data_IF_705955140159
#
_entry.id   IF_705955140159
#
_cell.length_a   1.000
_cell.length_b   1.000
_cell.length_c   1.000
_cell.angle_alpha   90.00
_cell.angle_beta   90.00
_cell.angle_gamma   90.00
#
_symmetry.space_group_name_H-M   'P 1'
#
loop_
_entity.id
_entity.type
_entity.pdbx_description
1 polymer ?
#
# COMPACT_ATOMS: atom_id res chain seq x y z
N UNK A 1 -8.33 -10.47 26.66
CA UNK A 1 -8.69 -10.82 25.37
C UNK A 1 -8.74 -11.96 25.13
N UNK A 2 -9.63 -12.52 24.19
CA UNK A 2 -9.72 -13.84 23.27
C UNK A 2 -10.04 -13.57 21.72
N UNK A 3 -9.42 -14.54 21.13
CA UNK A 3 -9.57 -14.25 19.58
C UNK A 3 -10.70 -15.76 19.22
N UNK A 4 -11.76 -15.46 18.75
CA UNK A 4 -12.88 -16.64 18.12
C UNK A 4 -12.47 -16.81 16.61
N UNK A 5 -13.08 -15.94 15.79
CA UNK A 5 -12.92 -15.90 14.58
C UNK A 5 -11.31 -14.72 14.06
N UNK A 6 -10.89 -15.57 12.95
CA UNK A 6 -10.10 -14.73 12.50
C UNK A 6 -10.24 -15.35 11.05
N UNK A 7 -10.63 -15.06 9.70
CA UNK A 7 -10.61 -15.09 8.39
C UNK A 7 -10.13 -13.66 7.72
N UNK A 8 -9.30 -14.60 6.49
CA UNK A 8 -8.68 -13.47 5.57
C UNK A 8 -8.80 -13.51 3.98
N UNK A 9 -9.49 -12.43 3.64
CA UNK A 9 -9.88 -12.78 2.02
C UNK A 9 -8.36 -12.90 1.28
N UNK A 10 -8.03 -12.59 0.07
CA UNK A 10 -7.14 -13.22 -0.61
C UNK A 10 -6.25 -11.90 -0.71
N UNK A 11 -5.01 -11.93 -0.38
CA UNK A 11 -4.25 -10.46 0.11
C UNK A 11 -3.64 -10.64 -1.32
N UNK A 12 -3.50 -9.31 -1.87
CA UNK A 12 -2.41 -8.82 -3.27
C UNK A 12 -1.38 -7.79 -2.70
N UNK A 13 -0.79 -7.83 -3.55
CA UNK A 13 0.95 -6.94 -2.20
C UNK A 13 0.01 -5.44 -2.67
N UNK A 14 0.39 -4.40 -1.55
CA UNK A 14 -0.44 -3.03 -1.29
C UNK A 14 -1.38 -2.83 -1.50
N UNK A 15 -2.25 -3.76 -2.25
CA UNK A 15 -3.76 -3.64 -2.35
C UNK A 15 -4.40 -4.12 -0.82
N UNK A 16 -5.26 -3.08 -0.67
CA UNK A 16 -6.71 -3.41 0.71
C UNK A 16 -7.37 -4.74 0.28
N UNK A 17 -7.68 -5.51 1.09
CA UNK A 17 -8.49 -6.41 1.82
C UNK A 17 -9.26 -6.52 2.70
N UNK A 18 -10.05 -6.81 3.27
CA UNK A 18 -10.52 -7.97 4.58
C UNK A 18 -10.22 -8.69 5.04
N UNK A 19 -10.23 -8.61 6.70
CA UNK A 19 -10.22 -9.88 7.25
C UNK A 19 -11.12 -9.80 8.49
N UNK A 20 -12.36 -10.15 8.56
CA UNK A 20 -13.27 -10.81 9.36
C UNK A 20 -12.68 -10.96 11.12
N UNK A 21 -12.77 -10.52 11.96
CA UNK A 21 -12.28 -11.19 13.15
C UNK A 21 -13.76 -11.14 14.54
N UNK A 22 -13.39 -11.88 15.14
CA UNK A 22 -14.38 -12.43 16.58
C UNK A 22 -13.48 -11.93 17.66
N UNK A 23 -13.43 -11.16 18.67
CA UNK A 23 -12.99 -11.17 19.71
C UNK A 23 -13.89 -10.97 20.66
N UNK A 24 -13.28 -11.50 21.84
CA UNK A 24 -14.03 -11.25 23.06
C UNK A 24 -13.11 -10.44 24.44
N UNK A 25 -13.91 -9.15 25.15
CA UNK A 25 -12.84 -9.08 26.28
C UNK A 25 -13.17 -9.97 27.67
N UNK A 26 -12.32 -10.93 27.60
CA UNK A 26 -12.64 -11.57 28.84
C UNK A 26 -11.63 -10.96 30.20
N UNK A 27 -11.40 -9.98 29.81
CA UNK A 27 -10.82 -8.94 30.82
C UNK A 27 -11.81 -8.97 32.07
N UNK A 28 -11.47 -7.60 32.86
CA UNK A 28 -12.00 -7.06 34.07
C UNK A 28 -12.28 -5.52 33.90
N UNK A 29 -11.84 -4.94 33.06
CA UNK A 29 -11.95 -3.53 32.20
C UNK A 29 -11.96 -3.55 31.15
N UNK A 30 -13.08 -2.67 31.04
CA UNK A 30 -13.67 -2.33 29.14
C UNK A 30 -12.25 -1.81 28.18
N UNK A 31 -12.57 -2.29 26.75
CA UNK A 31 -11.57 -1.72 26.16
C UNK A 31 -12.27 -0.48 25.75
N UNK A 32 -11.01 0.93 26.28
CA UNK A 32 -11.80 2.07 25.59
C UNK A 32 -10.52 2.59 24.65
N UNK A 33 -10.86 2.97 23.88
CA UNK A 33 -9.71 3.78 22.76
C UNK A 33 -9.04 2.41 22.16
N UNK A 34 -8.57 1.64 22.36
CA UNK A 34 -8.41 0.92 21.87
C UNK A 34 -8.34 0.55 19.93
N UNK A 35 -7.59 0.13 19.64
CA UNK A 35 -7.46 -0.14 18.11
C UNK A 35 -7.15 -1.86 17.96
N UNK A 36 -7.45 -2.25 16.95
CA UNK A 36 -7.30 -3.96 16.37
C UNK A 36 -6.65 -3.21 15.05
N UNK A 37 -5.61 -4.05 14.33
CA UNK A 37 -4.51 -3.78 14.00
C UNK A 37 -3.54 -5.28 13.25
N UNK A 38 -2.66 -5.07 12.96
CA UNK A 38 -1.63 -6.13 12.82
C UNK A 38 -0.60 -5.82 12.44
N UNK A 39 0.48 -6.68 12.09
CA UNK A 39 1.94 -6.87 11.54
C UNK A 39 2.02 -7.98 11.19
N UNK A 40 2.67 -7.61 9.12
CA UNK A 40 3.28 -8.51 8.72
C UNK A 40 5.13 -8.74 8.96
N UNK A 41 4.89 -9.89 9.23
CA UNK A 41 6.68 -10.77 9.19
C UNK A 41 6.89 -11.65 8.65
N UNK A 42 8.09 -11.43 7.97
CA UNK A 42 8.85 -12.73 7.50
C UNK A 42 9.13 -14.14 7.71
N UNK A 43 9.57 -14.98 7.00
CA UNK A 43 9.64 -16.15 6.94
C UNK A 43 10.22 -16.39 8.57
N UNK A 44 10.91 -15.52 9.05
CA UNK A 44 12.00 -15.71 10.26
C UNK A 44 11.10 -14.83 11.49
N UNK A 45 10.46 -14.40 11.73
CA UNK A 45 8.88 -13.74 12.19
C UNK A 45 9.47 -12.60 12.01
N UNK A 46 10.47 -11.96 11.66
CA UNK A 46 10.75 -10.36 11.93
C UNK A 46 9.65 -9.59 10.73
N UNK A 47 9.48 -8.16 12.03
CA UNK A 47 8.55 -7.51 11.10
C UNK A 47 8.74 -6.99 9.83
N UNK A 48 8.32 -6.99 8.66
CA UNK A 48 8.33 -5.90 7.67
C UNK A 48 7.25 -4.72 7.99
N UNK A 49 6.34 -4.95 8.10
CA UNK A 49 5.55 -3.91 8.43
C UNK A 49 4.97 -4.31 10.28
N UNK A 50 5.21 -3.34 11.21
CA UNK A 50 5.36 -3.32 12.18
C UNK A 50 3.80 -2.32 12.87
N UNK A 51 3.53 -1.24 11.96
CA UNK A 51 2.72 -0.96 12.25
C UNK A 51 1.08 -1.14 10.93
N UNK A 52 0.37 -1.64 11.07
CA UNK A 52 -0.95 -2.00 10.32
C UNK A 52 -1.87 -1.12 10.40
N UNK A 53 -3.17 -0.75 9.69
CA UNK A 53 -4.16 -0.01 9.77
C UNK A 53 -4.91 0.02 10.86
N UNK A 54 -4.99 1.09 11.56
CA UNK A 54 -5.48 1.35 12.98
C UNK A 54 -6.92 1.03 12.49
N UNK A 55 -8.16 0.12 13.36
CA UNK A 55 -9.06 0.53 13.72
C UNK A 55 -9.75 0.40 14.79
N UNK A 56 -10.49 1.31 15.43
CA UNK A 56 -11.05 2.06 16.72
C UNK A 56 -12.01 0.77 17.11
N UNK A 57 -12.10 0.31 18.15
CA UNK A 57 -12.41 -1.55 18.93
C UNK A 57 -12.75 -1.15 20.33
N UNK A 58 -14.21 -1.06 20.83
CA UNK A 58 -14.63 -0.85 22.10
C UNK A 58 -15.56 -2.24 23.04
N UNK A 59 -15.51 -2.55 23.92
CA UNK A 59 -15.69 -3.82 24.64
C UNK A 59 -16.09 -3.85 25.97
N UNK A 60 -16.86 -4.37 26.83
CA UNK A 60 -17.12 -4.21 27.63
C UNK A 60 -16.86 -5.39 28.28
N UNK A 61 -16.03 -5.97 29.75
CA UNK A 61 -15.82 -6.84 30.38
C UNK A 61 -16.73 -8.14 30.37
N UNK A 62 -16.97 -9.18 29.49
CA UNK A 62 -17.62 -10.12 28.94
C UNK A 62 -18.05 -10.01 26.81
N UNK A 63 -18.37 -9.00 26.57
CA UNK A 63 -18.66 -8.51 25.48
C UNK A 63 -18.10 -9.26 24.37
N UNK A 64 -18.56 -10.14 23.57
CA UNK A 64 -17.79 -10.18 22.43
C UNK A 64 -18.12 -9.40 20.92
N UNK A 65 -17.18 -8.69 20.28
CA UNK A 65 -17.42 -7.71 19.40
C UNK A 65 -16.80 -8.83 18.02
N UNK A 66 -17.59 -8.81 16.57
CA UNK A 66 -17.36 -8.70 15.34
C UNK A 66 -17.01 -7.69 14.39
N UNK A 67 -16.13 -7.59 13.97
CA UNK A 67 -14.96 -6.36 13.26
C UNK A 67 -14.34 -6.99 11.87
N UNK A 68 -14.70 -6.15 10.91
CA UNK A 68 -14.50 -6.10 9.66
C UNK A 68 -13.25 -5.39 9.49
N UNK A 69 -11.95 -5.90 9.56
CA UNK A 69 -10.83 -5.04 9.42
C UNK A 69 -10.52 -5.01 8.00
N UNK A 70 -9.56 -4.02 7.63
CA UNK A 70 -8.76 -3.20 6.37
C UNK A 70 -7.86 -3.91 6.63
N UNK A 71 -6.86 -4.76 6.02
CA UNK A 71 -5.80 -5.25 6.05
C UNK A 71 -4.97 -4.69 4.47
N UNK A 72 -4.14 -4.57 4.56
CA UNK A 72 -3.19 -3.85 3.37
C UNK A 72 -1.85 -4.81 2.99
N UNK A 73 -1.87 -5.64 2.01
CA UNK A 73 -0.65 -6.32 2.07
C UNK A 73 0.70 -5.94 1.51
N UNK A 74 1.50 -6.52 2.40
CA UNK A 74 3.51 -6.16 1.70
C UNK A 74 3.70 -6.12 0.36
N UNK A 75 4.38 -5.83 0.19
CA UNK A 75 5.41 -5.55 -0.74
C UNK A 75 6.82 -5.60 -0.39
N UNK A 76 7.22 -6.37 -1.83
CA UNK A 76 6.60 -7.52 -2.56
C UNK A 76 5.51 -8.66 -2.66
N UNK A 77 4.83 -9.07 -3.68
CA UNK A 77 4.34 -10.29 -3.33
C UNK A 77 4.87 -11.68 -2.77
N UNK A 78 4.66 -12.47 -2.35
CA UNK A 78 5.08 -13.66 -1.40
C UNK A 78 4.58 -14.28 -0.38
N UNK A 79 5.87 -15.37 0.00
CA UNK A 79 5.08 -15.61 1.69
C UNK A 79 5.59 -15.29 2.98
N UNK A 80 4.42 -14.74 3.33
CA UNK A 80 4.44 -13.49 4.92
C UNK A 80 3.56 -14.15 5.91
N UNK A 81 3.86 -13.86 7.07
CA UNK A 81 2.85 -14.46 8.15
C UNK A 81 2.30 -12.66 8.53
N UNK A 82 0.53 -13.02 8.54
CA UNK A 82 -0.19 -11.63 9.47
C UNK A 82 -0.17 -12.29 11.05
N UNK A 83 0.28 -11.75 11.64
CA UNK A 83 0.09 -11.48 13.27
C UNK A 83 -0.85 -10.36 13.66
N UNK A 84 -2.17 -10.58 14.15
CA UNK A 84 -3.38 -9.93 14.65
C UNK A 84 -3.32 -9.67 15.80
N UNK A 85 -3.26 -8.43 16.09
CA UNK A 85 -3.36 -7.16 17.97
C UNK A 85 -4.11 -6.53 17.79
N UNK A 86 -4.31 -6.31 19.46
CA UNK A 86 -5.05 -4.99 19.48
C UNK A 86 -3.87 -4.17 20.47
N UNK A 87 -4.07 -2.83 20.09
CA UNK A 87 -3.13 -1.58 20.37
C UNK A 87 -3.61 -0.58 21.36
N UNK A 88 -3.09 -0.14 22.52
CA UNK A 88 -3.41 1.30 23.40
C UNK A 88 -2.57 2.08 22.60
N UNK A 89 -3.02 3.37 22.23
CA UNK A 89 -2.23 4.15 21.46
C UNK A 89 -1.41 4.53 21.93
N UNK A 90 -0.21 4.59 22.26
CA UNK A 90 1.02 5.13 22.40
C UNK A 90 1.51 4.55 23.74
N UNK A 91 1.04 3.35 24.13
CA UNK A 91 1.16 2.57 25.29
C UNK A 91 1.92 1.20 24.91
N UNK A 92 0.97 0.36 24.07
CA UNK A 92 1.64 -1.30 24.46
C UNK A 92 0.67 -1.87 23.33
N UNK A 93 1.62 -2.81 22.43
CA UNK A 93 0.54 -3.98 21.91
C UNK A 93 0.29 -4.54 22.72
N UNK A 94 -0.68 -5.52 22.65
CA UNK A 94 -1.54 -6.36 24.19
C UNK A 94 -0.14 -7.63 23.79
N UNK A 95 0.10 -7.91 22.95
CA UNK A 95 1.66 -8.79 22.26
C UNK A 95 2.53 -8.84 23.56
N UNK A 96 2.74 -7.90 23.39
CA UNK A 96 4.08 -7.33 24.52
C UNK A 96 4.07 -7.55 26.30
N UNK A 97 2.63 -7.78 26.41
CA UNK A 97 1.94 -7.93 28.04
C UNK A 97 1.90 -9.62 27.77
N UNK A 98 2.29 -10.05 26.99
CA UNK A 98 2.47 -11.70 26.70
C UNK A 98 0.57 -12.24 26.43
N UNK A 99 -0.07 -11.31 25.89
CA UNK A 99 -1.57 -11.39 25.10
C UNK A 99 -1.12 -12.44 24.02
N UNK A 100 -2.23 -13.79 23.66
CA UNK A 100 -2.22 -14.95 22.48
C UNK A 100 -2.47 -13.97 21.51
N UNK A 101 -2.13 -13.81 20.71
CA UNK A 101 -2.13 -12.98 18.81
C UNK A 101 -2.08 -14.62 17.97
N UNK A 102 -3.25 -14.34 17.07
CA UNK A 102 -3.33 -15.21 15.85
C UNK A 102 -2.38 -14.41 15.11
N UNK A 103 -1.69 -15.78 14.34
CA UNK A 103 -0.58 -15.44 13.15
C UNK A 103 -1.15 -16.77 12.18
N UNK A 104 -1.43 -15.98 11.05
CA UNK A 104 -1.66 -16.77 9.60
C UNK A 104 -0.80 -16.57 8.95
N UNK A 105 -0.35 -17.61 8.41
CA UNK A 105 0.62 -17.94 6.76
C UNK A 105 -0.17 -17.84 5.68
N UNK A 106 0.35 -16.79 4.86
CA UNK A 106 -0.40 -15.72 3.88
C UNK A 106 0.67 -15.87 2.41
N UNK A 107 -0.07 -16.73 1.46
CA UNK A 107 0.83 -16.33 0.17
C UNK A 107 0.04 -15.36 -0.59
N UNK A 108 0.71 -13.98 -0.25
CA UNK A 108 0.50 -12.47 -0.80
C UNK A 108 0.42 -12.50 -2.33
N UNK A 109 -0.12 -12.55 -3.26
CA UNK A 109 -0.25 -12.62 -4.63
C UNK A 109 0.46 -11.34 -5.25
N UNK A 110 0.55 -11.27 -6.63
CA UNK A 110 0.91 -10.18 -7.22
C UNK A 110 -0.53 -9.37 -7.21
N UNK A 111 -0.07 -7.96 -7.27
CA UNK A 111 -1.41 -6.71 -7.71
C UNK A 111 -2.09 -7.30 -9.04
N UNK A 112 -2.92 -7.17 -9.43
CA UNK A 112 -3.95 -6.68 -10.32
C UNK A 112 -3.31 -6.10 -10.98
N UNK A 113 -2.45 -5.67 -12.33
CA UNK A 113 -2.27 -4.55 -12.96
C UNK A 113 -2.90 -4.06 -14.40
N UNK A 114 -4.21 -5.54 -14.50
CA UNK A 114 -5.18 -5.01 -15.48
C UNK A 114 -5.90 -3.45 -15.91
N UNK A 115 -6.24 -2.99 -14.85
CA UNK A 115 -6.71 -1.95 -15.05
C UNK A 115 -5.86 -0.54 -14.69
N UNK A 116 -4.96 -0.69 -15.12
CA UNK A 116 -3.41 0.28 -14.99
C UNK A 116 -3.48 1.31 -16.43
N UNK A 117 -3.58 2.43 -16.42
CA UNK A 117 -3.76 3.38 -17.10
C UNK A 117 -2.42 4.50 -17.11
N UNK A 118 -1.77 4.53 -18.34
CA UNK A 118 -0.98 5.14 -18.60
C UNK A 118 -1.54 6.59 -19.30
N UNK A 119 -0.63 7.99 -18.51
CA UNK A 119 -1.13 9.42 -18.94
C UNK A 119 -0.36 9.91 -19.46
N UNK A 120 -0.79 10.13 -20.47
CA UNK A 120 0.40 11.39 -21.49
C UNK A 120 1.30 10.75 -22.09
N UNK A 121 1.60 9.83 -22.08
CA UNK A 121 3.19 9.49 -22.55
C UNK A 121 3.05 7.84 -23.24
N UNK A 122 3.74 7.49 -23.76
CA UNK A 122 4.09 5.91 -24.40
C UNK A 122 5.15 5.44 -23.74
N UNK A 123 5.51 4.12 -23.14
CA UNK A 123 6.51 3.25 -22.26
C UNK A 123 6.52 2.50 -22.50
N UNK A 124 7.42 1.63 -21.79
CA UNK A 124 7.79 -0.32 -21.70
C UNK A 124 6.31 -0.63 -20.76
N UNK A 125 5.97 -1.31 -21.38
CA UNK A 125 4.45 -1.58 -21.26
C UNK A 125 4.50 -3.04 -20.22
N UNK A 126 5.52 -3.34 -20.32
CA UNK A 126 5.56 -4.86 -19.59
C UNK A 126 6.53 -4.31 -17.83
N UNK A 127 7.67 -3.30 -18.42
CA UNK A 127 8.30 -2.90 -17.16
C UNK A 127 7.51 -1.87 -15.97
N UNK A 128 6.46 -0.99 -16.57
CA UNK A 128 5.43 -0.72 -15.92
C UNK A 128 4.33 -1.94 -15.41
N UNK A 129 3.99 -2.42 -15.92
CA UNK A 129 2.82 -3.56 -15.13
C UNK A 129 3.73 -4.38 -14.50
N UNK A 130 4.93 -4.95 -14.41
CA UNK A 130 5.64 -5.45 -13.39
C UNK A 130 5.82 -4.46 -12.29
N UNK A 131 6.15 -3.06 -12.04
CA UNK A 131 5.80 -2.20 -11.05
C UNK A 131 4.44 -2.62 -10.26
N UNK A 132 3.53 -2.22 -11.62
CA UNK A 132 2.14 -2.60 -10.58
C UNK A 132 1.85 -3.89 -10.21
N UNK A 133 2.37 -5.41 -10.70
CA UNK A 133 2.28 -6.78 -9.87
C UNK A 133 3.32 -6.71 -8.29
N UNK A 134 4.14 -5.83 -8.65
CA UNK A 134 4.98 -5.87 -7.48
C UNK A 134 3.95 -5.08 -6.23
N UNK A 135 3.15 -4.32 -6.51
CA UNK A 135 2.38 -3.68 -5.63
C UNK A 135 1.90 -2.44 -5.39
N UNK A 136 2.78 -1.72 -6.61
CA UNK A 136 2.38 -0.33 -6.55
C UNK A 136 1.22 0.19 -7.23
N UNK A 137 0.47 0.78 -6.74
CA UNK A 137 -0.60 1.65 -7.40
C UNK A 137 -0.49 2.51 -8.30
N UNK A 138 0.60 3.55 -8.19
CA UNK A 138 1.32 4.67 -8.51
C UNK A 138 2.48 4.32 -9.67
N UNK A 139 2.96 4.34 -10.86
CA UNK A 139 4.17 3.83 -10.78
C UNK A 139 4.81 5.57 -12.28
N UNK A 140 5.56 6.19 -11.70
CA UNK A 140 6.33 6.90 -12.34
C UNK A 140 8.24 6.54 -12.85
N UNK A 141 8.09 6.95 -13.99
CA UNK A 141 9.65 6.81 -14.83
C UNK A 141 10.26 7.93 -15.00
N UNK A 142 11.49 7.80 -15.41
CA UNK A 142 11.96 9.08 -16.24
C UNK A 142 11.46 9.43 -17.59
N UNK A 143 11.65 10.84 -17.99
CA UNK A 143 10.93 11.80 -18.91
C UNK A 143 11.94 11.52 -20.36
N UNK A 144 11.87 10.97 -21.44
CA UNK A 144 12.87 11.52 -22.16
C UNK A 144 12.26 12.33 -23.40
N UNK A 145 12.74 13.17 -23.53
CA UNK A 145 12.43 14.25 -24.16
C UNK A 145 13.65 15.26 -24.70
N UNK A 146 13.60 15.57 -26.21
CA UNK A 146 14.59 16.24 -26.77
C UNK A 146 14.93 17.42 -26.26
N UNK A 147 14.41 18.58 -25.87
CA UNK A 147 14.50 19.99 -24.97
C UNK A 147 13.94 19.42 -23.85
N UNK A 148 14.50 19.27 -22.57
CA UNK A 148 14.24 19.50 -21.46
C UNK A 148 14.11 20.58 -20.26
N UNK A 149 12.91 21.21 -20.05
CA UNK A 149 12.02 22.74 -19.46
C UNK A 149 13.15 21.76 -18.16
N UNK A 150 13.36 23.05 -17.24
CA UNK A 150 13.76 23.17 -15.91
C UNK A 150 12.71 22.38 -14.98
N UNK A 151 11.68 22.08 -15.09
CA UNK A 151 11.01 21.61 -14.06
C UNK A 151 10.67 20.13 -14.26
N UNK A 152 11.37 19.53 -15.60
CA UNK A 152 11.48 18.07 -15.98
C UNK A 152 12.90 17.98 -16.01
N UNK A 153 14.26 18.57 -15.00
CA UNK A 153 15.09 18.39 -14.52
C UNK A 153 15.54 16.89 -13.53
N UNK A 154 14.64 17.03 -12.69
CA UNK A 154 14.29 15.41 -11.44
C UNK A 154 13.98 14.22 -12.83
N UNK A 155 13.52 14.34 -13.81
CA UNK A 155 13.09 13.00 -14.18
C UNK A 155 14.45 12.67 -15.46
N UNK A 156 14.97 13.15 -15.39
CA UNK A 156 16.38 12.83 -16.47
C UNK A 156 16.54 10.96 -16.33
N UNK A 157 17.00 10.51 -17.38
CA UNK A 157 17.16 9.04 -17.52
C UNK A 157 18.60 8.58 -16.83
N UNK A 158 18.30 7.53 -16.73
CA UNK A 158 19.93 7.34 -16.25
C UNK A 158 19.92 6.38 -14.81
N UNK A 159 18.54 6.44 -13.88
CA UNK A 159 18.97 6.49 -12.55
C UNK A 159 18.07 5.06 -12.26
N UNK A 160 17.97 4.29 -10.95
CA UNK A 160 17.26 3.85 -10.59
C UNK A 160 16.14 3.65 -9.78
N UNK A 161 15.66 2.74 -9.11
CA UNK A 161 14.44 3.26 -8.15
C UNK A 161 15.00 4.04 -7.26
N UNK A 162 13.95 5.05 -6.99
CA UNK A 162 13.94 6.00 -5.85
C UNK A 162 12.53 5.95 -4.95
N UNK A 163 11.69 5.36 -3.72
CA UNK A 163 11.22 5.63 -2.84
C UNK A 163 10.99 7.09 -2.16
N UNK A 164 12.04 7.05 -2.32
CA UNK A 164 11.78 8.98 -1.66
C UNK A 164 11.97 10.14 -2.56
N UNK A 165 11.69 9.90 -4.04
CA UNK A 165 11.22 10.83 -4.97
C UNK A 165 10.61 11.96 -4.15
N UNK A 166 10.85 13.13 -4.36
CA UNK A 166 10.22 14.51 -3.95
C UNK A 166 9.64 15.09 -4.24
N UNK A 167 9.27 14.82 -5.58
CA UNK A 167 8.44 14.87 -6.86
C UNK A 167 7.42 14.27 -7.15
N UNK A 168 6.31 15.04 -7.58
CA UNK A 168 4.95 13.91 -8.66
C UNK A 168 5.50 13.33 -9.53
N UNK A 169 4.75 12.10 -10.22
CA UNK A 169 4.94 11.03 -10.94
C UNK A 169 4.66 12.09 -12.35
N UNK A 170 5.35 11.75 -12.85
CA UNK A 170 5.13 13.10 -14.34
C UNK A 170 4.61 11.75 -15.32
N UNK A 171 3.33 12.12 -15.81
CA UNK A 171 2.77 10.92 -17.23
C UNK A 171 2.80 9.88 -16.18
N UNK A 172 2.21 9.58 -15.28
CA UNK A 172 2.42 8.29 -14.03
C UNK A 172 1.29 6.78 -15.15
N UNK A 173 1.73 5.71 -14.51
CA UNK A 173 1.01 4.81 -14.39
C UNK A 173 0.12 4.79 -13.32
N UNK A 174 -1.56 4.72 -13.19
CA UNK A 174 -2.19 4.49 -12.34
C UNK A 174 -2.75 3.58 -12.05
N UNK A 175 -3.14 2.63 -11.21
CA UNK A 175 -5.02 1.85 -10.86
C UNK A 175 -5.34 2.84 -11.00
N UNK A 176 -6.89 2.08 -10.89
CA UNK A 176 -8.05 3.10 -10.36
C UNK A 176 -8.22 2.70 -9.14
N UNK A 177 -8.86 3.75 -8.04
CA UNK A 177 -9.77 5.09 -8.41
C UNK A 177 -8.52 6.10 -8.79
N UNK A 178 -7.35 5.88 -9.01
CA UNK A 178 -6.32 6.92 -8.98
C UNK A 178 -6.18 7.62 -10.15
N UNK A 179 -6.42 9.04 -10.69
CA UNK A 179 -6.43 9.82 -11.39
C UNK A 179 -5.09 10.99 -11.44
N UNK A 180 -4.84 11.53 -12.61
CA UNK A 180 -4.03 12.19 -12.56
C UNK A 180 -4.35 14.08 -11.54
N UNK A 181 -3.58 14.12 -10.50
CA UNK A 181 -4.31 15.58 -9.46
C UNK A 181 -3.21 16.22 -9.57
N UNK A 182 -2.09 16.39 -10.22
CA UNK A 182 -1.31 17.66 -10.64
C UNK A 182 -1.08 18.11 -12.14
N UNK A 183 -0.18 18.98 -12.36
CA UNK A 183 0.70 19.12 -13.37
C UNK A 183 1.89 19.19 -13.71
N UNK A 184 2.84 18.85 -14.21
CA UNK A 184 3.73 19.54 -14.85
C UNK A 184 5.10 19.73 -15.63
N UNK A 185 5.03 21.07 -16.16
CA UNK A 185 5.25 21.45 -17.49
C UNK A 185 4.54 21.12 -18.42
N UNK A 186 3.10 21.34 -18.31
CA UNK A 186 1.92 20.74 -19.44
C UNK A 186 1.67 19.30 -19.13
N UNK A 187 2.03 18.56 -18.40
CA UNK A 187 1.84 17.22 -18.47
C UNK A 187 1.24 16.60 -17.63
N UNK A 188 0.54 16.17 -17.65
CA UNK A 188 -0.23 15.28 -16.11
C UNK A 188 0.50 14.41 -15.35
N UNK A 189 0.63 14.97 -14.24
CA UNK A 189 1.46 14.51 -13.24
C UNK A 189 0.46 13.87 -12.41
N UNK A 190 0.45 13.18 -11.35
CA UNK A 190 -0.02 12.39 -9.87
C UNK A 190 1.12 12.84 -8.77
N UNK A 191 0.87 13.54 -7.98
CA UNK A 191 1.39 13.44 -6.62
C UNK A 191 0.77 13.04 -5.83
N UNK A 192 1.64 12.13 -5.02
CA UNK A 192 1.31 10.90 -4.00
C UNK A 192 0.34 11.49 -3.20
N UNK A 193 -0.86 11.21 -3.13
CA UNK A 193 -2.33 11.82 -1.68
C UNK A 193 -2.78 10.58 -0.94
N UNK A 194 -2.66 10.08 0.56
CA UNK A 194 -3.17 9.41 0.49
C UNK A 194 -2.28 8.28 1.43
N UNK A 195 -2.60 6.78 1.38
CA UNK A 195 -1.74 5.60 1.78
C UNK A 195 -1.79 4.56 0.66
N UNK A 196 -2.01 4.95 -0.39
CA UNK A 196 -1.78 4.13 -1.87
C UNK A 196 0.23 4.22 -1.97
N UNK A 197 0.50 2.67 -2.26
CA UNK A 197 2.05 2.35 -2.39
C UNK A 197 2.06 3.13 -4.16
N UNK A 198 3.44 4.25 -4.27
CA UNK A 198 3.50 4.10 -5.36
C UNK A 198 5.30 4.30 -4.98
N UNK A 199 6.17 4.41 -6.97
CA UNK A 199 7.17 4.01 -6.60
C UNK A 199 7.07 5.18 -8.49
N UNK A 200 8.56 5.76 -8.23
CA UNK A 200 9.17 6.50 -9.28
C UNK A 200 10.90 5.43 -9.53
N UNK A 201 11.01 5.21 -10.62
CA UNK A 201 11.96 4.00 -11.19
C UNK A 201 12.39 4.74 -12.69
N UNK A 202 13.52 5.82 -12.32
CA UNK A 202 14.15 5.79 -13.52
C UNK A 202 14.38 5.02 -14.86
N UNK A 203 14.44 3.47 -14.55
CA UNK A 203 14.70 2.91 -15.77
C UNK A 203 13.91 2.84 -16.26
N UNK A 204 12.13 2.62 -15.93
CA UNK A 204 11.38 3.22 -16.82
C UNK A 204 11.61 4.72 -17.65
N UNK A 205 10.97 4.65 -19.10
CA UNK A 205 11.51 5.65 -19.80
C UNK A 205 9.72 6.13 -20.53
N UNK A 206 9.80 6.80 -20.12
CA UNK A 206 8.17 7.55 -20.46
C UNK A 206 8.44 8.63 -22.06
N UNK A 207 7.77 8.15 -22.72
CA UNK A 207 8.16 9.03 -24.34
C UNK A 207 6.59 10.02 -24.33
N UNK A 208 6.54 11.47 -23.69
CA UNK A 208 5.69 12.16 -23.78
C UNK A 208 4.79 12.08 -24.97
N UNK A 209 3.44 12.23 -25.61
CA UNK A 209 2.68 12.10 -26.44
C UNK A 209 2.77 13.61 -26.74
N UNK A 210 3.05 13.99 -27.85
CA UNK A 210 2.94 14.78 -28.69
C UNK A 210 1.74 15.62 -28.60
N UNK A 211 0.84 16.38 -27.93
CA UNK A 211 -0.35 17.06 -27.89
C UNK A 211 -0.89 17.44 -29.29
N UNK A 212 -1.46 16.58 -30.36
CA UNK A 212 -2.35 16.81 -31.87
C UNK A 212 -3.73 16.14 -31.40
N UNK A 213 -4.34 17.28 -30.27
CA UNK A 213 -5.68 17.38 -30.61
C UNK A 213 -6.34 17.72 -29.22
N UNK A 214 -6.05 19.52 -29.34
CA UNK A 214 -6.97 19.88 -28.72
C UNK A 214 -8.09 20.80 -30.22
N UNK A 215 -9.84 20.66 -30.22
CA UNK A 215 -10.06 21.15 -31.28
C UNK A 215 -10.13 22.99 -30.60
#
# INVERSE_FOLDING_TARGET
MRWHVYELDPVQAGAVTRAHVLLENVGTAPWRDLNVSYHWLDDRGNPIVWDGIRQAVNASPGDRVEHDLQVRGPIPPGRYRLALDLVDEHRFWLAELGNFTPELDVDVAPRDASGARLFGAEGDAEQIAAAHREGYAAVGGSIDIRRRPAELQPYAPGGGRNPAFAHPLVCPSLLPPLEPNDEVAGLPAWRPEGDEPWVYDARITLLPQSDRRRP
#
